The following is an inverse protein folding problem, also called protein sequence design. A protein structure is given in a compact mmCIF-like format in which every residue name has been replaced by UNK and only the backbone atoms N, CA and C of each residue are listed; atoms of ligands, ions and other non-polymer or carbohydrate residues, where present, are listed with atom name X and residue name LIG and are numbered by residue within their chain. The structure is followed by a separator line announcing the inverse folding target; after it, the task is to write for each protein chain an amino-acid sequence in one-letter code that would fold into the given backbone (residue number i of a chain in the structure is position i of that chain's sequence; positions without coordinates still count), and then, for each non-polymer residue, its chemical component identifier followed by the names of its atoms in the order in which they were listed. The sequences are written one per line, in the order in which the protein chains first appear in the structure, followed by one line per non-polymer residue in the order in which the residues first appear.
data_IF_738625658165
#
_entry.id   IF_738625658165
#
_cell.length_a   1.000
_cell.length_b   1.000
_cell.length_c   1.000
_cell.angle_alpha   90.00
_cell.angle_beta   90.00
_cell.angle_gamma   90.00
#
_symmetry.space_group_name_H-M   'P 1'
#
loop_
_entity.id
_entity.type
_entity.pdbx_description
1 polymer ?
#
# COMPACT_ATOMS: atom_id res chain seq x y z
N UNK A 1 -40.24 45.23 0.14
CA UNK A 1 -41.62 44.61 0.39
C UNK A 1 -41.09 43.13 0.15
N UNK A 2 -40.25 42.16 0.94
CA UNK A 2 -39.86 41.77 2.42
C UNK A 2 -38.64 41.00 2.29
N UNK A 3 -36.56 41.29 2.83
CA UNK A 3 -36.66 39.93 3.66
C UNK A 3 -35.64 38.98 3.39
N UNK A 4 -34.65 38.57 3.18
CA UNK A 4 -33.63 38.32 3.97
C UNK A 4 -33.50 37.29 4.95
N UNK A 5 -34.19 36.14 5.06
CA UNK A 5 -33.68 35.09 6.02
C UNK A 5 -33.75 33.92 4.45
N UNK A 6 -32.75 32.76 4.22
CA UNK A 6 -31.84 31.94 4.88
C UNK A 6 -30.83 31.46 4.08
N UNK A 7 -29.66 31.72 5.00
CA UNK A 7 -28.62 31.11 4.44
C UNK A 7 -28.05 30.53 5.92
N UNK A 8 -27.74 29.45 5.70
CA UNK A 8 -26.93 28.20 6.48
C UNK A 8 -27.97 27.21 6.82
N UNK A 9 -28.01 25.66 6.48
CA UNK A 9 -28.53 24.61 6.93
C UNK A 9 -28.46 23.46 5.92
N UNK A 10 -27.36 22.56 5.76
CA UNK A 10 -27.60 21.00 5.17
C UNK A 10 -26.43 20.50 5.07
N UNK A 11 -25.25 20.24 7.04
CA UNK A 11 -24.77 19.44 6.86
C UNK A 11 -25.38 17.72 6.31
N UNK A 12 -25.11 17.18 5.95
CA UNK A 12 -25.49 15.63 5.47
C UNK A 12 -25.63 15.09 6.97
N UNK A 13 -26.73 13.84 7.07
CA UNK A 13 -27.06 13.19 8.41
C UNK A 13 -26.02 12.19 9.44
N UNK A 14 -24.55 12.40 9.10
CA UNK A 14 -23.62 11.78 10.28
C UNK A 14 -22.99 12.91 10.88
N UNK A 15 -23.12 14.14 11.02
CA UNK A 15 -22.74 15.14 11.82
C UNK A 15 -23.12 15.23 13.39
N UNK A 16 -24.13 14.10 13.66
CA UNK A 16 -24.95 13.98 14.83
C UNK A 16 -24.56 12.45 15.71
N UNK A 17 -23.62 13.02 16.50
CA UNK A 17 -23.04 11.98 17.30
C UNK A 17 -21.42 12.43 18.38
N UNK A 18 -21.47 13.03 19.04
CA UNK A 18 -20.21 13.61 19.86
C UNK A 18 -21.01 13.45 21.00
N UNK A 19 -20.73 13.06 22.11
CA UNK A 19 -20.52 13.09 23.35
C UNK A 19 -20.99 11.63 24.45
N UNK A 20 -20.35 11.42 25.27
CA UNK A 20 -18.94 11.55 25.72
C UNK A 20 -18.75 10.81 27.58
N UNK A 21 -17.76 9.87 28.10
CA UNK A 21 -17.88 9.59 29.32
C UNK A 21 -16.29 9.00 29.21
N UNK A 22 -15.07 9.81 29.51
CA UNK A 22 -14.40 10.36 30.74
C UNK A 22 -14.19 8.87 31.51
N UNK A 23 -13.16 8.01 31.88
CA UNK A 23 -11.84 9.22 32.47
C UNK A 23 -10.46 7.65 33.06
N UNK A 24 -9.62 8.59 33.16
CA UNK A 24 -8.33 8.17 33.90
C UNK A 24 -7.07 7.30 33.07
N UNK A 25 -5.74 8.23 32.82
CA UNK A 25 -5.01 8.77 34.00
C UNK A 25 -3.87 8.03 34.37
N UNK A 26 -2.86 8.57 33.94
CA UNK A 26 -1.47 8.54 34.79
C UNK A 26 -0.73 8.83 33.63
N UNK A 27 0.36 10.02 33.06
CA UNK A 27 1.29 10.50 34.08
C UNK A 27 2.51 10.23 33.97
N UNK A 28 3.78 10.91 33.24
CA UNK A 28 4.87 11.17 33.64
C UNK A 28 5.41 10.81 32.76
N UNK A 29 6.98 11.11 31.94
CA UNK A 29 8.01 10.38 31.02
C UNK A 29 8.63 11.66 30.64
N UNK A 30 8.67 12.77 31.17
CA UNK A 30 9.36 13.65 30.29
C UNK A 30 10.51 13.75 30.16
N UNK A 31 12.08 12.98 29.19
CA UNK A 31 13.14 12.98 29.58
C UNK A 31 13.96 13.73 28.30
N UNK A 32 14.05 14.77 28.09
CA UNK A 32 15.22 15.34 27.31
C UNK A 32 16.67 15.24 27.61
N UNK A 33 17.19 14.88 26.84
CA UNK A 33 19.17 15.14 27.02
C UNK A 33 19.33 15.34 25.63
N UNK A 34 19.77 16.96 26.11
CA UNK A 34 20.29 17.41 25.03
C UNK A 34 22.34 17.38 25.44
N UNK A 35 23.13 17.01 24.62
CA UNK A 35 24.18 17.21 24.59
C UNK A 35 24.92 16.41 23.21
N UNK A 36 26.42 16.57 23.21
CA UNK A 36 26.79 18.15 22.48
C UNK A 36 27.40 17.90 21.66
N UNK A 37 28.04 18.28 20.81
CA UNK A 37 28.95 18.45 19.95
C UNK A 37 30.29 18.23 20.25
N UNK A 38 30.99 17.73 19.79
CA UNK A 38 32.41 17.65 19.80
C UNK A 38 33.24 17.33 18.69
N UNK A 39 34.34 18.30 17.72
CA UNK A 39 35.27 17.91 17.04
C UNK A 39 36.20 17.64 17.12
N UNK A 40 37.12 16.72 16.49
CA UNK A 40 38.36 16.61 16.48
C UNK A 40 38.92 15.28 15.38
N UNK A 41 39.88 14.94 14.70
CA UNK A 41 40.67 15.90 14.17
C UNK A 41 41.89 14.91 14.13
N UNK A 42 42.87 14.09 13.45
CA UNK A 42 43.94 13.59 13.91
C UNK A 42 44.37 12.17 13.10
N UNK A 43 44.57 12.27 11.50
CA UNK A 43 45.50 11.44 10.90
C UNK A 43 46.68 10.32 12.04
N UNK A 44 46.60 9.22 12.01
CA UNK A 44 47.35 8.87 11.42
C UNK A 44 48.24 6.89 11.11
N UNK A 45 49.04 6.59 10.16
CA UNK A 45 49.18 5.36 9.34
C UNK A 45 50.20 4.44 10.39
N UNK A 46 49.80 3.44 10.03
CA UNK A 46 50.71 2.24 10.48
C UNK A 46 50.87 1.02 9.89
N UNK A 47 51.16 0.37 8.70
CA UNK A 47 50.89 -1.16 8.45
C UNK A 47 52.70 -1.22 9.00
N UNK A 48 52.37 -3.35 9.67
CA UNK A 48 52.95 -3.75 8.48
C UNK A 48 52.39 -4.99 8.97
N UNK A 49 52.36 -6.14 7.81
CA UNK A 49 53.05 -7.11 7.01
C UNK A 49 52.73 -8.68 7.88
N UNK A 50 52.29 -9.88 7.27
CA UNK A 50 52.49 -11.07 7.32
C UNK A 50 52.42 -12.04 8.43
N UNK A 51 51.54 -12.86 8.33
CA UNK A 51 52.55 -14.54 8.18
C UNK A 51 51.04 -15.64 7.99
N UNK A 52 51.23 -16.35 7.18
CA UNK A 52 50.85 -17.29 6.97
C UNK A 52 51.70 -18.60 7.32
N UNK A 53 51.32 -19.96 7.17
CA UNK A 53 51.34 -21.14 6.55
C UNK A 53 50.49 -22.16 7.25
N UNK A 54 49.97 -23.66 6.51
CA UNK A 54 49.89 -24.45 7.13
C UNK A 54 48.67 -25.22 7.21
N UNK A 55 47.75 -26.01 6.99
CA UNK A 55 47.67 -27.06 5.82
C UNK A 55 47.52 -28.42 6.84
N UNK A 56 46.21 -28.65 7.01
CA UNK A 56 46.31 -30.49 6.73
C UNK A 56 44.34 -30.78 7.14
N UNK A 57 44.10 -31.18 5.75
CA UNK A 57 43.96 -32.48 5.42
C UNK A 57 42.98 -33.56 6.32
N UNK A 58 41.71 -33.85 6.02
CA UNK A 58 41.36 -34.85 6.21
C UNK A 58 40.24 -35.23 5.14
N UNK A 59 41.08 -36.49 4.73
CA UNK A 59 39.85 -37.27 3.45
C UNK A 59 38.92 -38.24 4.15
N UNK A 60 38.25 -38.70 3.42
CA UNK A 60 37.63 -39.98 3.47
C UNK A 60 35.46 -39.86 3.16
N UNK A 61 34.88 -40.26 2.21
CA UNK A 61 35.10 -41.38 0.99
C UNK A 61 33.37 -41.05 0.71
N UNK A 62 33.72 -41.26 -0.65
CA UNK A 62 32.12 -42.00 -1.02
C UNK A 62 32.45 -43.89 -0.91
N UNK A 63 31.33 -43.86 -1.25
CA UNK A 63 30.62 -44.96 -2.66
C UNK A 63 29.66 -44.55 -3.56
N UNK A 64 29.68 -45.19 -4.18
CA UNK A 64 28.37 -45.23 -5.29
C UNK A 64 27.26 -45.92 -5.33
N UNK A 65 25.91 -45.70 -5.93
CA UNK A 65 24.71 -46.55 -6.36
C UNK A 65 24.09 -47.32 -5.70
N UNK A 66 22.84 -47.33 -5.54
CA UNK A 66 21.20 -47.37 -5.76
C UNK A 66 20.17 -47.16 -6.52
N UNK A 67 20.10 -46.77 -7.78
CA UNK A 67 18.75 -47.48 -8.40
C UNK A 67 17.82 -47.55 -7.41
N UNK A 68 16.54 -46.59 -8.12
CA UNK A 68 15.07 -47.07 -8.03
C UNK A 68 14.51 -47.41 -6.99
N UNK A 69 13.41 -46.53 -6.93
CA UNK A 69 11.98 -46.76 -6.93
C UNK A 69 10.73 -46.02 -7.09
N UNK A 70 10.11 -46.22 -8.07
CA UNK A 70 9.10 -45.14 -8.22
C UNK A 70 7.69 -45.94 -7.00
N UNK A 71 7.44 -44.22 -6.83
CA UNK A 71 6.39 -43.74 -5.96
C UNK A 71 5.63 -42.85 -6.36
N UNK A 72 4.49 -43.35 -7.21
CA UNK A 72 3.54 -42.53 -7.38
C UNK A 72 2.37 -42.08 -6.20
N UNK A 73 2.87 -40.92 -6.00
CA UNK A 73 2.19 -39.85 -4.79
C UNK A 73 1.56 -38.56 -5.86
N UNK A 74 0.76 -39.07 -5.73
CA UNK A 74 -0.12 -37.45 -6.53
C UNK A 74 0.14 -36.06 -5.28
N UNK A 75 1.33 -35.47 -5.52
CA UNK A 75 1.23 -34.27 -4.42
C UNK A 75 0.36 -33.12 -5.10
N UNK A 76 -0.84 -32.61 -4.69
CA UNK A 76 -1.56 -31.92 -4.77
C UNK A 76 -0.29 -30.52 -4.78
N UNK A 77 0.40 -29.99 -4.01
CA UNK A 77 1.04 -29.16 -4.06
C UNK A 77 1.77 -28.52 -5.03
N UNK A 78 1.45 -28.63 -5.99
CA UNK A 78 1.99 -28.10 -7.49
C UNK A 78 1.12 -26.64 -7.94
N UNK A 79 0.31 -26.87 -7.20
CA UNK A 79 -0.64 -25.27 -7.52
C UNK A 79 0.94 -23.93 -7.11
N UNK A 80 0.60 -23.42 -8.02
CA UNK A 80 1.28 -21.85 -8.51
C UNK A 80 2.74 -22.10 -7.77
N UNK A 81 4.22 -22.60 -8.16
CA UNK A 81 5.18 -21.93 -8.23
C UNK A 81 5.39 -20.44 -9.22
N UNK A 82 4.48 -19.51 -8.20
CA UNK A 82 4.52 -17.71 -9.14
C UNK A 82 6.16 -18.14 -9.80
N UNK A 83 6.12 -17.54 -10.97
CA UNK A 83 7.56 -17.15 -11.48
C UNK A 83 7.90 -15.86 -10.91
N UNK A 84 8.52 -16.02 -10.16
CA UNK A 84 8.80 -14.34 -9.84
C UNK A 84 9.21 -13.02 -10.59
N UNK A 85 9.46 -13.60 -11.63
CA UNK A 85 9.21 -12.25 -12.83
C UNK A 85 7.46 -11.65 -12.94
N UNK A 86 6.55 -12.37 -12.99
CA UNK A 86 5.28 -12.17 -12.74
C UNK A 86 4.27 -11.40 -11.32
N UNK A 87 4.21 -9.91 -11.92
CA UNK A 87 3.66 -9.90 -10.76
C UNK A 87 1.82 -10.01 -10.20
N UNK A 88 1.68 -10.41 -9.18
CA UNK A 88 0.44 -10.43 -8.75
C UNK A 88 -0.67 -9.86 -8.98
N UNK A 89 -2.10 -9.98 -9.70
CA UNK A 89 -2.58 -8.79 -10.16
C UNK A 89 -2.47 -8.49 -11.47
N UNK A 90 -1.47 -8.92 -12.50
CA UNK A 90 -1.29 -8.80 -13.46
C UNK A 90 -2.24 -9.34 -14.95
N UNK A 91 -2.72 -10.65 -14.34
CA UNK A 91 -3.43 -11.86 -15.23
C UNK A 91 -4.48 -12.37 -14.45
N UNK A 92 -5.22 -13.22 -15.12
CA UNK A 92 -6.22 -13.65 -14.44
C UNK A 92 -7.35 -13.23 -13.73
N UNK A 93 -8.04 -13.92 -12.60
CA UNK A 93 -9.45 -13.76 -12.42
C UNK A 93 -8.87 -12.94 -10.95
N UNK A 94 -7.52 -12.49 -10.84
CA UNK A 94 -7.02 -12.10 -9.60
C UNK A 94 -6.75 -10.66 -10.42
N UNK A 95 -6.98 -10.19 -11.47
CA UNK A 95 -6.25 -8.87 -12.34
C UNK A 95 -6.66 -7.83 -11.66
N UNK A 96 -5.92 -6.70 -11.53
CA UNK A 96 -6.14 -5.43 -10.98
C UNK A 96 -6.36 -4.64 -12.81
N UNK A 97 -8.15 -4.23 -12.54
CA UNK A 97 -8.42 -3.50 -13.60
C UNK A 97 -8.91 -1.76 -13.76
N UNK A 98 -9.76 -1.34 -14.50
CA UNK A 98 -10.01 0.16 -14.47
C UNK A 98 -11.90 -0.70 -14.10
N UNK A 99 -12.24 0.21 -12.92
CA UNK A 99 -14.01 0.36 -12.44
C UNK A 99 -14.51 0.60 -13.76
N UNK A 100 -15.82 0.21 -14.21
CA UNK A 100 -16.44 0.93 -14.39
C UNK A 100 -17.26 2.12 -14.30
N UNK A 101 -17.69 3.40 -15.16
CA UNK A 101 -18.36 3.97 -14.19
C UNK A 101 -19.40 3.40 -13.78
N UNK A 102 -20.17 2.93 -14.19
CA UNK A 102 -21.55 2.14 -12.96
C UNK A 102 -20.79 1.52 -11.84
N UNK A 103 -20.22 0.76 -12.16
CA UNK A 103 -19.42 -0.03 -11.07
C UNK A 103 -19.02 1.52 -9.74
N UNK A 104 -18.40 2.21 -10.56
CA UNK A 104 -17.65 3.33 -9.46
C UNK A 104 -19.27 3.70 -8.70
N UNK A 105 -19.93 4.08 -9.63
CA UNK A 105 -21.47 4.52 -9.09
C UNK A 105 -22.06 4.06 -7.72
N UNK A 106 -21.92 2.49 -7.70
CA UNK A 106 -22.13 1.61 -6.53
C UNK A 106 -21.47 1.40 -5.44
N UNK A 107 -20.33 1.97 -5.42
CA UNK A 107 -19.17 1.90 -4.40
C UNK A 107 -19.73 2.92 -2.92
N UNK A 108 -19.83 1.98 -1.85
CA UNK A 108 -19.63 2.53 -0.50
C UNK A 108 -18.52 3.08 0.33
N UNK A 109 -17.95 4.11 -0.11
CA UNK A 109 -16.46 4.43 0.63
C UNK A 109 -16.55 4.18 2.56
N UNK A 110 -15.64 3.48 2.81
CA UNK A 110 -15.70 3.41 4.56
C UNK A 110 -14.06 3.16 4.68
N UNK A 111 -14.13 3.64 6.03
CA UNK A 111 -12.66 3.87 6.97
C UNK A 111 -12.76 3.09 7.70
N UNK A 112 -11.53 1.76 7.69
CA UNK A 112 -11.89 1.05 8.67
C UNK A 112 -10.39 0.45 7.94
N UNK A 113 -9.37 1.19 8.68
CA UNK A 113 -7.72 0.28 8.36
C UNK A 113 -7.29 -0.74 9.18
N UNK A 114 -6.96 -2.03 8.73
CA UNK A 114 -6.63 -2.83 9.44
C UNK A 114 -5.46 -3.78 8.76
N UNK A 115 -4.34 -3.78 9.31
CA UNK A 115 -3.04 -4.46 8.70
C UNK A 115 -2.96 -5.66 9.07
N UNK A 116 -3.53 -6.49 8.33
CA UNK A 116 -3.85 -8.27 8.66
C UNK A 116 -3.56 -8.80 7.38
N UNK A 117 -2.76 -8.42 6.20
CA UNK A 117 -2.26 -9.07 5.00
C UNK A 117 -3.66 -8.79 3.94
N UNK A 118 -4.47 -8.22 4.43
CA UNK A 118 -5.64 -7.63 2.93
C UNK A 118 -5.64 -6.30 2.74
N UNK A 119 -6.30 -6.10 1.96
CA UNK A 119 -6.05 -4.22 1.44
C UNK A 119 -7.66 -3.87 2.31
N UNK A 120 -7.32 -3.18 2.77
CA UNK A 120 -8.47 -2.59 3.64
C UNK A 120 -9.05 -1.01 3.45
N UNK A 121 -10.17 -0.54 3.20
CA UNK A 121 -10.18 0.92 3.14
C UNK A 121 -9.55 1.53 3.86
N UNK A 122 -9.08 2.76 3.59
CA UNK A 122 -7.82 3.57 4.42
C UNK A 122 -6.76 3.09 4.34
N UNK A 123 -6.53 2.01 3.49
CA UNK A 123 -4.51 1.45 3.47
C UNK A 123 -4.34 2.12 1.86
N UNK A 124 -2.99 2.19 1.85
CA UNK A 124 -2.46 2.45 0.69
C UNK A 124 -1.62 0.93 0.51
N UNK A 125 -2.13 0.50 -0.63
CA UNK A 125 -1.45 -0.97 -1.02
C UNK A 125 -0.54 -0.62 -2.49
N UNK A 126 -0.01 -2.08 -2.34
CA UNK A 126 0.93 -1.95 -3.97
C UNK A 126 0.65 -2.85 -4.52
N UNK A 127 0.01 -2.63 -5.95
CA UNK A 127 -0.74 -3.27 -6.79
C UNK A 127 -0.07 -3.50 -8.07
N UNK A 128 -0.16 -4.37 -9.20
CA UNK A 128 0.00 -4.22 -10.65
C UNK A 128 -0.89 -3.22 -11.12
N UNK A 129 -0.34 -2.30 -11.95
CA UNK A 129 -1.46 -1.50 -12.13
C UNK A 129 -1.06 -0.86 -13.92
N UNK A 130 -2.72 -1.67 -14.63
CA UNK A 130 -2.40 -1.83 -16.40
C UNK A 130 -2.03 -0.18 -16.47
N UNK A 131 -1.58 0.00 -17.91
CA UNK A 131 -1.56 1.03 -18.67
C UNK A 131 -2.52 1.31 -19.33
N UNK A 132 -3.28 2.96 -19.36
CA UNK A 132 -4.45 3.16 -19.61
C UNK A 132 -4.89 2.95 -20.92
N UNK A 133 -3.83 2.63 -21.73
CA UNK A 133 -3.87 1.82 -23.39
C UNK A 133 -4.56 0.29 -23.06
N UNK A 134 -4.63 -0.47 -21.97
CA UNK A 134 -5.05 -1.78 -21.55
C UNK A 134 -4.46 -2.96 -22.81
N UNK A 135 -3.05 -2.88 -22.94
CA UNK A 135 -2.38 -3.42 -24.12
C UNK A 135 -1.40 -4.63 -23.23
N UNK A 136 -1.60 -4.76 -22.23
CA UNK A 136 -1.20 -5.89 -21.34
C UNK A 136 0.21 -5.64 -20.55
N UNK A 137 0.60 -4.38 -20.43
CA UNK A 137 1.72 -3.23 -19.92
C UNK A 137 0.93 -2.80 -19.17
N UNK A 138 1.96 -2.78 -17.71
CA UNK A 138 1.35 -2.30 -16.81
C UNK A 138 2.99 -1.77 -15.59
N UNK A 139 2.50 -1.53 -14.74
CA UNK A 139 3.83 -1.16 -13.50
C UNK A 139 3.16 -1.49 -11.95
N UNK A 140 3.63 -1.72 -11.07
CA UNK A 140 3.91 -2.00 -9.96
C UNK A 140 3.53 -0.42 -9.11
N UNK A 141 2.60 -0.19 -8.41
CA UNK A 141 2.51 1.40 -7.95
C UNK A 141 1.41 1.01 -6.50
N UNK A 142 1.42 2.10 -5.94
CA UNK A 142 0.63 2.38 -4.32
C UNK A 142 -0.75 2.80 -5.30
N UNK A 143 -1.81 2.18 -4.37
CA UNK A 143 -3.19 2.22 -4.92
C UNK A 143 -3.80 2.27 -3.50
N UNK A 144 -4.50 3.79 -3.45
CA UNK A 144 -5.25 4.05 -2.10
C UNK A 144 -6.62 3.17 -1.85
N UNK A 145 -6.65 2.29 -1.23
CA UNK A 145 -8.51 1.43 -1.28
C UNK A 145 -9.20 2.05 -0.18
N UNK A 146 -10.45 2.44 -0.72
CA UNK A 146 -11.88 2.97 -0.76
C UNK A 146 -12.85 2.70 -0.30
N UNK A 147 -13.43 1.30 -1.01
CA UNK A 147 -14.39 0.92 -0.05
C UNK A 147 -14.03 -0.81 -0.78
N UNK A 148 -14.56 -1.83 0.17
CA UNK A 148 -15.09 -2.58 -0.20
C UNK A 148 -16.02 -3.06 -1.48
N UNK A 149 -16.03 -4.20 -2.40
CA UNK A 149 -16.72 -4.34 -3.41
C UNK A 149 -17.77 -5.88 -3.14
N UNK A 150 -16.77 -6.64 -2.73
CA UNK A 150 -17.11 -8.36 -2.12
C UNK A 150 -16.23 -8.92 -1.60
N UNK A 151 -16.21 -10.05 -0.96
CA UNK A 151 -15.32 -10.55 0.14
C UNK A 151 -13.90 -10.54 -0.42
N UNK A 152 -13.94 -10.63 -1.44
CA UNK A 152 -12.47 -10.51 -2.42
C UNK A 152 -11.92 -9.65 -2.82
N UNK A 153 -12.44 -8.45 -3.40
CA UNK A 153 -12.12 -7.48 -4.05
C UNK A 153 -12.42 -5.57 -3.71
N UNK A 154 -11.84 -4.95 -3.88
CA UNK A 154 -11.91 -3.77 -3.02
C UNK A 154 -11.88 -2.29 -4.51
N UNK A 155 -12.43 -1.10 -4.24
CA UNK A 155 -12.11 0.13 -5.24
C UNK A 155 -11.11 0.44 -4.38
N UNK A 156 -9.85 0.79 -5.23
CA UNK A 156 -8.39 1.29 -4.98
C UNK A 156 -8.13 2.56 -5.96
N UNK A 157 -8.16 4.12 -5.51
CA UNK A 157 -7.18 4.59 -6.75
C UNK A 157 -6.15 4.81 -6.72
N UNK A 158 -6.03 4.89 -8.14
CA UNK A 158 -4.44 5.63 -8.61
C UNK A 158 -3.74 6.97 -8.20
N UNK A 159 -2.48 6.16 -7.75
CA UNK A 159 -1.94 7.36 -7.19
C UNK A 159 -0.72 7.19 -8.24
N UNK A 160 0.06 8.88 -8.27
CA UNK A 160 1.13 9.33 -8.77
C UNK A 160 1.59 10.49 -8.11
N UNK A 161 3.26 10.16 -8.21
CA UNK A 161 3.98 11.24 -7.51
C UNK A 161 4.25 12.34 -8.86
N UNK A 162 3.50 12.64 -9.33
CA UNK A 162 3.81 13.44 -10.10
C UNK A 162 2.52 14.11 -10.29
N UNK A 163 2.17 15.77 -9.78
CA UNK A 163 0.85 16.37 -9.91
C UNK A 163 0.38 16.48 -11.34
N UNK A 164 -0.86 16.32 -11.48
CA UNK A 164 -1.64 16.75 -13.06
C UNK A 164 -2.44 17.74 -12.34
N UNK A 165 -3.32 17.89 -13.49
CA UNK A 165 -4.76 19.13 -13.25
C UNK A 165 -5.45 18.05 -12.61
N UNK A 166 -6.36 18.21 -11.58
CA UNK A 166 -7.36 18.01 -11.32
C UNK A 166 -6.98 16.98 -10.32
N UNK A 167 -5.65 16.16 -10.29
CA UNK A 167 -5.39 15.74 -8.87
C UNK A 167 -5.20 16.03 -7.88
N UNK A 168 -5.77 14.99 -6.72
CA UNK A 168 -5.46 15.92 -5.01
C UNK A 168 -4.27 15.07 -4.12
N UNK A 169 -3.59 15.56 -3.85
CA UNK A 169 -2.52 15.62 -2.89
C UNK A 169 -2.94 14.71 -1.51
N UNK A 170 -2.67 12.96 -1.67
CA UNK A 170 -2.78 12.65 -0.45
C UNK A 170 -1.49 12.86 0.28
N UNK A 171 -0.51 13.45 0.52
CA UNK A 171 0.42 13.99 1.07
C UNK A 171 1.64 12.78 0.45
N UNK A 172 2.53 12.89 1.58
CA UNK A 172 3.85 12.14 1.81
C UNK A 172 3.41 10.65 2.67
N UNK A 173 4.20 9.43 2.68
CA UNK A 173 4.33 8.63 3.92
C UNK A 173 5.14 7.05 3.56
N UNK A 174 4.76 6.09 4.41
CA UNK A 174 5.86 4.62 4.23
C UNK A 174 5.58 4.35 3.07
N UNK A 175 4.48 4.41 2.23
CA UNK A 175 4.43 3.77 0.75
C UNK A 175 5.50 3.94 -0.20
N UNK A 176 5.74 5.14 -0.16
CA UNK A 176 7.12 5.69 -0.69
C UNK A 176 8.09 6.07 0.08
N UNK A 177 9.41 4.94 -0.50
CA UNK A 177 10.43 5.14 0.51
C UNK A 177 11.24 5.93 0.07
N UNK A 178 11.11 7.13 -0.76
CA UNK A 178 11.62 8.81 -1.21
C UNK A 178 10.78 9.78 -0.06
N UNK A 179 9.96 9.12 0.67
CA UNK A 179 9.10 10.19 1.14
C UNK A 179 8.43 10.73 0.17
N UNK A 180 7.86 10.90 -1.05
CA UNK A 180 7.35 11.98 -2.15
C UNK A 180 6.15 12.22 -1.81
N UNK A 181 5.80 13.24 -2.16
CA UNK A 181 4.43 13.87 -2.22
C UNK A 181 3.93 13.03 -3.03
N UNK A 182 2.57 12.16 -2.81
CA UNK A 182 1.66 11.51 -4.07
C UNK A 182 0.35 12.47 -4.18
N UNK A 183 -0.40 11.61 -5.54
CA UNK A 183 -1.72 12.84 -5.56
C UNK A 183 -2.24 11.25 -6.42
N UNK A 184 -3.48 11.71 -6.04
CA UNK A 184 -4.71 10.93 -6.38
C UNK A 184 -5.07 11.42 -7.72
N UNK A 185 -5.88 10.58 -8.60
CA UNK A 185 -6.49 10.59 -9.77
C UNK A 185 -7.81 10.25 -9.86
N UNK A 186 -8.74 11.23 -9.63
CA UNK A 186 -9.94 10.97 -9.00
C UNK A 186 -10.70 10.80 -10.20
N UNK A 187 -10.44 9.94 -11.21
CA UNK A 187 -11.01 9.66 -12.55
C UNK A 187 -10.53 8.36 -12.80
N UNK A 188 -9.57 7.59 -12.24
CA UNK A 188 -9.27 6.36 -11.96
C UNK A 188 -8.99 5.12 -11.04
N UNK A 189 -10.50 4.79 -10.94
CA UNK A 189 -10.89 3.56 -9.86
C UNK A 189 -10.31 2.48 -10.59
N UNK A 190 -9.41 1.78 -9.75
CA UNK A 190 -9.29 0.05 -10.20
C UNK A 190 -10.41 -0.59 -9.09
N UNK A 191 -10.18 -1.89 -9.45
CA UNK A 191 -11.11 -2.87 -9.03
C UNK A 191 -9.57 -3.74 -8.76
N UNK A 192 -9.57 -4.43 -7.48
CA UNK A 192 -8.52 -4.97 -6.76
C UNK A 192 -8.38 -6.35 -6.05
N UNK A 193 -7.86 -6.94 -6.32
CA UNK A 193 -8.35 -8.05 -5.70
C UNK A 193 -7.25 -8.56 -4.74
N UNK A 194 -7.74 -9.14 -3.55
CA UNK A 194 -6.94 -9.50 -2.46
C UNK A 194 -5.91 -10.36 -2.37
N UNK A 195 -5.86 -11.46 -3.25
CA UNK A 195 -4.27 -12.45 -3.75
C UNK A 195 -3.95 -11.56 -4.99
N UNK A 196 -4.39 -10.64 -5.94
CA UNK A 196 -3.70 -9.70 -7.10
C UNK A 196 -2.74 -8.73 -6.04
N UNK A 197 -3.17 -7.96 -4.88
CA UNK A 197 -2.23 -7.10 -3.88
C UNK A 197 -0.76 -8.32 -4.17
N UNK A 198 0.24 -7.02 -3.90
CA UNK A 198 1.60 -7.29 -4.05
C UNK A 198 2.11 -7.18 -2.99
N UNK A 199 1.58 -6.01 -1.80
CA UNK A 199 1.98 -6.05 -0.47
C UNK A 199 1.30 -4.99 -0.01
N UNK A 200 0.75 -4.63 1.44
CA UNK A 200 0.11 -3.33 1.91
C UNK A 200 1.64 -2.61 2.58
N UNK A 201 0.72 -1.13 2.08
CA UNK A 201 1.75 -0.15 2.67
C UNK A 201 1.53 0.75 3.80
N UNK A 202 0.58 1.44 3.96
CA UNK A 202 0.40 2.00 5.34
C UNK A 202 -0.95 2.28 4.98
N UNK A 203 -1.75 2.72 6.11
CA UNK A 203 -2.59 3.59 6.77
C UNK A 203 -2.65 5.06 6.11
N UNK A 204 -3.85 5.51 5.80
CA UNK A 204 -3.59 6.77 5.03
C UNK A 204 -4.68 7.76 6.19
N UNK A 205 -3.98 8.82 6.62
CA UNK A 205 -4.59 9.79 8.25
C UNK A 205 -6.52 9.65 7.52
N UNK A 206 -7.65 9.70 8.52
CA UNK A 206 -8.55 9.64 8.08
C UNK A 206 -8.87 11.44 7.34
N UNK A 207 -8.54 12.10 7.99
CA UNK A 207 -8.96 13.56 7.03
C UNK A 207 -8.45 14.00 5.42
N UNK A 208 -7.15 12.83 5.72
CA UNK A 208 -6.51 12.61 3.75
C UNK A 208 -7.44 11.45 3.25
N UNK A 209 -7.94 10.43 3.68
CA UNK A 209 -9.22 9.93 3.22
C UNK A 209 -9.95 10.39 2.35
N UNK A 210 -10.76 11.18 3.37
CA UNK A 210 -12.07 11.82 3.37
C UNK A 210 -11.77 13.01 2.31
N UNK A 211 -10.66 13.42 2.13
CA UNK A 211 -10.88 14.49 1.35
C UNK A 211 -10.20 13.51 0.10
N UNK A 212 -9.66 12.63 -0.57
CA UNK A 212 -9.51 11.69 -2.09
C UNK A 212 -11.19 10.92 -2.17
N UNK A 213 -11.68 10.49 -0.87
CA UNK A 213 -13.34 10.08 -1.83
C UNK A 213 -13.72 11.43 -2.11
N UNK A 214 -13.90 12.69 -1.18
CA UNK A 214 -14.62 13.59 -1.71
C UNK A 214 -14.55 14.20 -3.00
N UNK A 215 -12.96 14.09 -3.57
CA UNK A 215 -12.35 14.39 -4.76
C UNK A 215 -13.00 13.38 -5.93
N UNK A 216 -13.09 11.95 -5.48
CA UNK A 216 -13.69 11.29 -6.71
C UNK A 216 -15.06 11.26 -6.91
N UNK A 217 -15.72 11.43 -5.35
CA UNK A 217 -17.33 11.71 -5.34
C UNK A 217 -17.83 13.42 -6.52
N UNK A 218 -16.85 14.11 -6.27
CA UNK A 218 -16.74 15.61 -7.36
C UNK A 218 -16.76 15.28 -8.61
N UNK A 219 -15.37 14.14 -8.92
CA UNK A 219 -15.48 14.30 -10.21
C UNK A 219 -16.80 13.53 -11.57
N UNK A 220 -17.19 12.39 -10.31
CA UNK A 220 -18.37 11.92 -10.81
C UNK A 220 -19.60 12.45 -11.24
N UNK A 221 -19.99 13.36 -10.06
CA UNK A 221 -21.18 14.61 -9.92
C UNK A 221 -20.87 15.56 -11.84
N UNK A 222 -19.11 15.87 -11.80
CA UNK A 222 -19.01 16.68 -13.12
C UNK A 222 -19.07 16.07 -14.25
N UNK A 223 -19.03 14.49 -14.88
CA UNK A 223 -19.13 13.60 -15.85
C UNK A 223 -20.44 13.54 -15.74
N UNK A 224 -21.55 13.81 -15.61
CA UNK A 224 -22.44 13.20 -15.54
C UNK A 224 -23.84 14.44 -16.49
#
# INVERSE_FOLDING_TARGET
MNELAELLGGLPPWAQLLGLLLLGGLAVGLRRRNSARSRSGGSRSGTPRSSRPRSSQQRSSAPAVLRSDRSDGSDPSAAHAQDPGESPGRWGDEATRDLTSAEIRRLEPSYAPEIDGEPDPGEIVWTWVPYAENDGRGKDRPVLIIARIDDETFAGCYLSTKQHRGFVSVGTGGWDAQGRESFLAPDRVLRVHADGMRREGHVLSKDRFVRAVQAVAAYRGAGG
#
